data_IF_754827630914
#
_entry.id   IF_754827630914
#
_cell.length_a   1.000
_cell.length_b   1.000
_cell.length_c   1.000
_cell.angle_alpha   90.00
_cell.angle_beta   90.00
_cell.angle_gamma   90.00
#
_symmetry.space_group_name_H-M   'P 1'
#
loop_
_entity.id
_entity.type
_entity.pdbx_description
1 polymer ?
#
# COMPACT_ATOMS: atom_id res chain seq x y z
N UNK A 1 -31.37 6.93 -13.80
CA UNK A 1 -30.28 6.38 -13.74
C UNK A 1 -29.62 6.42 -15.15
N UNK A 2 -28.75 5.53 -15.66
CA UNK A 2 -27.75 5.30 -16.88
C UNK A 2 -28.49 3.90 -17.19
N UNK A 3 -27.94 3.28 -18.45
CA UNK A 3 -28.28 2.11 -18.79
C UNK A 3 -27.37 0.63 -17.73
N UNK A 4 -26.39 1.87 -17.68
CA UNK A 4 -25.26 0.91 -16.67
C UNK A 4 -25.40 0.90 -15.20
N UNK A 5 -26.92 1.48 -14.92
CA UNK A 5 -27.37 1.21 -13.69
C UNK A 5 -26.41 1.96 -12.84
N UNK A 6 -25.99 3.47 -13.35
CA UNK A 6 -25.26 4.07 -12.43
C UNK A 6 -26.05 5.33 -12.52
N UNK A 7 -25.80 6.40 -11.51
CA UNK A 7 -26.24 8.18 -11.86
C UNK A 7 -25.31 8.54 -13.06
N UNK A 8 -26.06 9.29 -14.26
CA UNK A 8 -25.88 9.39 -15.15
C UNK A 8 -24.48 10.07 -15.16
N UNK A 9 -24.41 11.73 -14.03
CA UNK A 9 -23.76 12.02 -13.40
C UNK A 9 -22.31 11.78 -13.35
N UNK A 10 -22.14 10.31 -13.03
CA UNK A 10 -21.26 9.85 -12.00
C UNK A 10 -20.38 8.36 -13.18
N UNK A 11 -21.45 8.72 -13.90
CA UNK A 11 -20.83 7.08 -14.89
C UNK A 11 -19.76 7.75 -15.63
N UNK A 12 -18.43 6.64 -16.03
CA UNK A 12 -17.73 6.97 -16.73
C UNK A 12 -18.08 6.93 -17.98
N UNK A 13 -18.70 5.18 -18.48
CA UNK A 13 -18.80 4.72 -19.74
C UNK A 13 -19.83 5.98 -20.47
N UNK A 14 -20.55 6.89 -19.49
CA UNK A 14 -21.35 7.98 -20.26
C UNK A 14 -20.80 9.30 -20.02
N UNK A 15 -19.54 8.97 -19.80
CA UNK A 15 -18.90 10.23 -19.91
C UNK A 15 -19.46 11.46 -19.00
N UNK A 16 -20.15 11.17 -18.15
CA UNK A 16 -20.76 11.81 -16.91
C UNK A 16 -19.96 12.75 -15.89
N UNK A 17 -20.52 14.27 -16.02
CA UNK A 17 -20.48 15.31 -15.76
C UNK A 17 -19.34 15.60 -14.73
N UNK A 18 -19.97 14.64 -13.27
CA UNK A 18 -18.52 14.21 -12.46
C UNK A 18 -16.82 13.62 -13.21
N UNK A 19 -16.98 13.46 -13.56
CA UNK A 19 -16.06 12.25 -14.42
C UNK A 19 -14.89 13.62 -15.72
N UNK A 20 -14.07 13.43 -15.44
CA UNK A 20 -12.91 14.21 -16.06
C UNK A 20 -12.31 13.31 -17.39
N UNK A 21 -12.24 13.95 -18.46
CA UNK A 21 -11.55 13.10 -19.43
C UNK A 21 -10.26 12.16 -18.85
N UNK A 22 -9.79 11.90 -18.05
CA UNK A 22 -8.76 11.29 -17.44
C UNK A 22 -9.45 9.92 -16.74
N UNK A 23 -11.07 9.98 -17.00
CA UNK A 23 -11.87 8.86 -16.70
C UNK A 23 -11.69 8.49 -14.73
N UNK A 24 -11.65 9.80 -14.18
CA UNK A 24 -11.50 9.75 -12.54
C UNK A 24 -12.41 10.76 -12.52
N UNK A 25 -12.92 10.86 -11.12
CA UNK A 25 -13.69 11.14 -10.51
C UNK A 25 -12.69 12.93 -10.53
N UNK A 26 -13.91 14.07 -11.11
CA UNK A 26 -12.85 15.52 -11.18
C UNK A 26 -12.49 15.94 -10.06
N UNK A 27 -13.19 15.87 -9.03
CA UNK A 27 -12.89 16.52 -7.67
C UNK A 27 -11.39 16.14 -7.20
N UNK A 28 -11.60 14.24 -7.60
CA UNK A 28 -10.35 13.60 -7.10
C UNK A 28 -9.44 14.01 -7.98
N UNK A 29 -9.47 14.51 -9.20
CA UNK A 29 -8.14 14.13 -10.56
C UNK A 29 -7.11 15.15 -10.05
N UNK A 30 -5.77 14.84 -10.30
CA UNK A 30 -4.71 15.73 -9.67
C UNK A 30 -4.37 16.30 -10.71
N UNK A 31 -4.71 15.67 -12.11
CA UNK A 31 -4.49 16.51 -13.60
C UNK A 31 -5.37 17.36 -13.68
N UNK A 32 -6.54 16.85 -13.06
CA UNK A 32 -7.56 18.18 -13.40
C UNK A 32 -7.68 19.62 -12.61
N UNK A 33 -6.93 19.20 -11.99
CA UNK A 33 -6.59 20.16 -10.14
C UNK A 33 -7.50 20.27 -9.22
N UNK A 34 -8.40 19.05 -9.40
CA UNK A 34 -9.68 18.57 -8.70
C UNK A 34 -9.85 19.73 -7.13
N UNK A 35 -11.04 19.85 -6.75
CA UNK A 35 -11.48 20.46 -5.60
C UNK A 35 -11.05 19.89 -4.45
N UNK A 36 -10.37 18.53 -4.68
CA UNK A 36 -10.26 17.47 -3.20
C UNK A 36 -8.29 17.61 -2.99
N UNK A 37 -7.78 18.01 -4.21
CA UNK A 37 -6.59 17.46 -4.25
C UNK A 37 -5.63 19.06 -3.69
N UNK A 38 -4.87 19.03 -2.92
CA UNK A 38 -4.13 20.06 -2.37
C UNK A 38 -3.24 20.52 -3.60
N UNK A 39 -2.35 21.45 -2.55
CA UNK A 39 -0.68 22.43 -4.15
C UNK A 39 -0.18 20.90 -3.81
N UNK A 40 0.41 20.18 -2.63
CA UNK A 40 1.03 19.21 -2.70
C UNK A 40 0.42 17.76 -3.73
N UNK A 41 -0.35 17.79 -3.90
CA UNK A 41 -0.74 16.98 -5.45
C UNK A 41 -1.41 15.30 -4.38
N UNK A 42 -1.53 15.79 -2.76
CA UNK A 42 -2.76 14.85 -1.82
C UNK A 42 -4.18 15.47 -1.87
N UNK A 43 -4.60 14.55 -1.33
CA UNK A 43 -6.14 14.18 -0.91
C UNK A 43 -5.86 15.37 0.37
N UNK A 44 -7.00 16.46 -0.21
CA UNK A 44 -6.94 17.90 0.92
C UNK A 44 -7.16 17.19 2.43
N UNK A 45 -7.85 16.20 2.79
CA UNK A 45 -8.37 15.38 4.33
C UNK A 45 -6.87 14.85 4.51
N UNK A 46 -6.55 14.11 3.71
CA UNK A 46 -5.13 13.46 4.26
C UNK A 46 -3.76 14.02 4.13
N UNK A 47 -3.92 15.41 3.96
CA UNK A 47 -2.90 16.13 3.54
C UNK A 47 -2.30 16.35 4.65
N UNK A 48 -0.96 15.78 5.47
CA UNK A 48 -0.45 15.81 6.61
C UNK A 48 0.15 17.54 6.66
N UNK A 49 0.78 18.42 5.47
CA UNK A 49 1.38 19.81 5.52
C UNK A 49 0.01 20.74 5.46
N UNK A 50 -1.38 20.06 5.07
CA UNK A 50 -2.18 20.83 5.01
C UNK A 50 -3.15 20.81 5.59
N UNK A 51 -2.81 20.28 7.16
CA UNK A 51 -3.54 19.73 8.84
C UNK A 51 -4.78 19.24 8.11
N UNK A 52 -4.92 18.05 6.99
CA UNK A 52 -5.92 17.66 6.81
C UNK A 52 -6.91 17.35 7.81
N UNK A 53 -8.36 16.96 7.20
CA UNK A 53 -9.41 16.68 8.16
C UNK A 53 -9.39 15.23 8.85
N UNK A 54 -8.69 14.40 8.34
CA UNK A 54 -8.61 12.89 8.85
C UNK A 54 -7.09 12.81 9.20
N UNK A 55 -6.29 13.84 9.41
CA UNK A 55 -4.76 13.79 10.39
C UNK A 55 -5.21 14.00 11.29
N UNK A 56 -4.53 13.61 12.75
CA UNK A 56 -3.79 13.94 14.20
C UNK A 56 -3.12 14.42 14.35
N UNK A 57 -3.47 15.31 15.50
CA UNK A 57 -2.38 16.07 15.77
C UNK A 57 -0.60 14.95 15.97
N UNK A 58 -0.77 13.97 16.13
CA UNK A 58 0.52 13.21 16.24
C UNK A 58 0.65 13.12 14.20
N UNK A 59 0.39 13.86 13.64
CA UNK A 59 0.43 13.52 11.79
C UNK A 59 0.17 12.18 11.62
N UNK A 60 -0.98 11.41 11.89
CA UNK A 60 -0.82 10.26 11.42
C UNK A 60 -2.49 10.19 11.11
N UNK A 61 -3.01 9.64 9.97
CA UNK A 61 -4.67 9.26 10.16
C UNK A 61 -5.54 8.77 11.30
N UNK A 62 -6.19 9.72 11.83
CA UNK A 62 -7.12 9.80 13.18
C UNK A 62 -7.49 8.37 12.82
N UNK A 63 -8.03 7.66 12.35
CA UNK A 63 -8.74 6.55 11.86
C UNK A 63 -7.93 5.37 12.50
N UNK A 64 -6.59 5.39 12.05
CA UNK A 64 -5.26 4.61 12.14
C UNK A 64 -4.36 5.08 13.16
N UNK A 65 -4.42 6.01 14.24
CA UNK A 65 -3.78 6.67 15.17
C UNK A 65 -4.07 5.84 16.72
N UNK A 66 -2.94 5.00 16.96
CA UNK A 66 -3.59 4.55 18.22
C UNK A 66 -3.15 5.27 19.68
N UNK A 67 -2.59 6.70 19.68
CA UNK A 67 -2.76 7.27 21.01
C UNK A 67 -4.33 8.16 20.51
N UNK A 68 -4.35 7.75 19.22
CA UNK A 68 -6.28 8.84 19.42
C UNK A 68 -7.41 7.61 19.30
N UNK A 69 -6.96 6.66 19.85
CA UNK A 69 -8.17 5.49 20.22
C UNK A 69 -8.80 4.93 18.77
N UNK A 70 -8.38 5.22 17.28
CA UNK A 70 -8.61 5.46 15.86
C UNK A 70 -9.29 4.21 16.35
N UNK A 71 -10.86 4.43 15.14
CA UNK A 71 -11.70 3.68 14.77
C UNK A 71 -11.07 2.34 14.18
N UNK A 72 -9.92 2.37 13.27
CA UNK A 72 -9.15 1.01 12.90
C UNK A 72 -8.28 0.38 13.62
N UNK A 73 -8.58 1.11 15.29
CA UNK A 73 -7.91 0.28 16.24
C UNK A 73 -8.61 -0.71 17.04
N UNK A 74 -8.05 -2.27 17.48
CA UNK A 74 -8.38 -3.29 18.11
C UNK A 74 -8.06 -2.71 19.51
N UNK A 75 -8.45 -3.45 20.77
CA UNK A 75 -8.49 -3.40 21.88
C UNK A 75 -6.57 -3.49 22.54
N UNK A 76 -6.16 -4.92 21.94
CA UNK A 76 -5.10 -5.05 21.04
C UNK A 76 -3.92 -3.66 20.56
N UNK A 77 -4.51 -2.90 20.36
CA UNK A 77 -3.33 -1.72 20.32
C UNK A 77 -2.85 -2.21 18.74
N UNK A 78 -3.41 -3.32 18.07
CA UNK A 78 -3.08 -3.10 16.29
C UNK A 78 -4.23 -3.31 15.90
N UNK A 79 -4.43 -2.61 14.08
CA UNK A 79 -4.96 -2.33 13.48
C UNK A 79 -6.27 -3.65 13.20
N UNK A 80 -7.23 -3.18 13.11
CA UNK A 80 -8.31 -4.24 13.73
C UNK A 80 -8.25 -5.25 12.39
N UNK A 81 -8.62 -5.36 11.12
CA UNK A 81 -8.17 -6.11 9.93
C UNK A 81 -7.08 -6.79 9.56
N UNK A 82 -6.23 -6.40 10.43
CA UNK A 82 -4.57 -7.24 10.43
C UNK A 82 -4.46 -7.91 12.14
N UNK A 83 -5.15 -8.05 12.79
CA UNK A 83 -5.26 -8.28 14.44
C UNK A 83 -5.77 -9.76 14.30
N UNK A 84 -5.03 -10.42 14.69
CA UNK A 84 -4.88 -12.09 14.48
C UNK A 84 -6.01 -12.54 15.93
N UNK A 85 -5.96 -12.12 17.13
CA UNK A 85 -6.66 -11.99 18.02
C UNK A 85 -8.22 -11.75 18.03
N UNK A 86 -8.39 -10.57 17.19
CA UNK A 86 -9.63 -10.15 16.49
C UNK A 86 -10.29 -10.87 15.67
N UNK A 87 -9.64 -12.06 14.44
CA UNK A 87 -10.09 -12.44 13.73
C UNK A 87 -9.81 -11.49 12.01
N UNK A 88 -9.37 -10.28 12.26
CA UNK A 88 -9.15 -9.31 11.36
C UNK A 88 -9.40 -9.68 10.30
N UNK A 89 -10.46 -9.33 9.29
CA UNK A 89 -10.65 -9.54 7.68
C UNK A 89 -9.28 -9.98 7.05
N UNK A 90 -8.09 -9.48 6.89
CA UNK A 90 -7.13 -9.87 6.56
C UNK A 90 -6.59 -11.03 6.74
N UNK A 91 -6.96 -11.75 7.76
CA UNK A 91 -6.23 -12.78 8.76
C UNK A 91 -7.39 -13.96 7.65
N UNK A 92 -6.73 -15.05 7.48
CA UNK A 92 -7.02 -16.20 7.33
C UNK A 92 -7.58 -17.35 8.03
N UNK A 93 -7.83 -18.14 8.20
CA UNK A 93 -8.38 -19.17 9.48
C UNK A 93 -7.05 -19.73 9.66
N UNK A 94 -6.05 -19.90 8.73
CA UNK A 94 -4.45 -20.26 9.34
C UNK A 94 -3.60 -19.52 10.24
N UNK A 95 -4.48 -18.49 10.30
CA UNK A 95 -3.70 -17.32 11.47
C UNK A 95 -2.45 -16.65 10.44
N UNK A 96 -2.46 -16.87 9.46
CA UNK A 96 -1.70 -15.91 8.27
C UNK A 96 -2.21 -14.28 7.92
N UNK A 97 -1.35 -13.54 7.25
CA UNK A 97 -2.39 -12.77 6.63
C UNK A 97 -2.86 -13.30 5.21
N UNK A 98 -4.10 -13.36 4.57
CA UNK A 98 -4.99 -14.31 3.35
C UNK A 98 -3.81 -13.68 2.16
N UNK A 99 -3.65 -12.69 1.99
CA UNK A 99 -2.58 -12.25 0.49
C UNK A 99 -1.12 -13.33 0.77
N UNK A 100 -0.68 -13.83 2.05
CA UNK A 100 0.42 -14.33 2.28
C UNK A 100 0.34 -15.92 2.83
N UNK A 101 -0.66 -16.51 2.72
CA UNK A 101 -1.04 -18.03 3.07
C UNK A 101 -1.40 -18.43 1.81
N UNK A 102 -0.29 -19.82 1.86
CA UNK A 102 -0.37 -20.17 0.56
C UNK A 102 -1.15 -21.68 0.49
N UNK A 103 -1.55 -21.78 1.41
CA UNK A 103 -3.25 -22.58 1.64
C UNK A 103 -4.12 -22.23 1.28
N UNK A 104 -4.67 -20.44 1.03
CA UNK A 104 -5.84 -19.94 0.69
C UNK A 104 -5.31 -19.55 -0.58
N UNK A 105 -4.13 -19.44 -1.15
CA UNK A 105 -3.74 -19.17 -2.86
C UNK A 105 -3.59 -17.78 -2.78
N UNK A 106 -2.75 -16.88 -2.01
CA UNK A 106 -2.76 -15.97 -1.04
C UNK A 106 -2.12 -15.13 -2.57
N UNK A 107 -2.75 -13.74 -2.82
CA UNK A 107 -2.49 -12.77 -3.79
C UNK A 107 -0.60 -12.70 -4.11
N UNK A 108 0.01 -12.87 -2.93
CA UNK A 108 1.21 -12.84 -2.85
C UNK A 108 2.56 -13.96 -3.19
N UNK A 109 1.45 -14.83 -3.44
CA UNK A 109 2.31 -16.37 -3.85
C UNK A 109 1.74 -16.68 -4.91
N UNK A 110 3.40 -16.84 -6.06
CA UNK A 110 3.73 -17.67 -7.29
C UNK A 110 2.86 -18.90 -7.07
N UNK A 111 2.55 -19.53 -8.44
CA UNK A 111 2.33 -20.66 -8.69
C UNK A 111 3.53 -22.00 -7.72
N UNK A 112 4.47 -21.30 -7.71
CA UNK A 112 6.06 -22.08 -7.30
C UNK A 112 5.59 -22.40 -5.54
N UNK A 113 4.72 -21.88 -5.43
CA UNK A 113 4.32 -21.81 -3.80
C UNK A 113 5.45 -20.70 -3.35
N UNK A 114 6.26 -20.09 -3.84
CA UNK A 114 7.06 -18.81 -2.99
C UNK A 114 6.13 -17.32 -2.81
N UNK A 115 6.85 -16.86 -2.52
CA UNK A 115 6.34 -15.11 -2.13
C UNK A 115 6.33 -14.65 -3.95
N UNK A 116 5.83 -14.24 -4.70
CA UNK A 116 6.35 -13.38 -5.84
C UNK A 116 7.01 -12.64 -5.78
N UNK A 117 7.13 -11.26 -5.00
CA UNK A 117 8.32 -11.15 -5.00
C UNK A 117 9.62 -11.33 -4.57
N UNK A 118 9.98 -12.69 -4.11
CA UNK A 118 11.33 -13.29 -4.00
C UNK A 118 11.50 -13.98 -5.08
N UNK A 119 10.47 -14.66 -5.71
CA UNK A 119 10.46 -15.85 -6.77
C UNK A 119 11.30 -15.75 -7.89
N UNK A 120 12.78 -16.19 -8.22
CA UNK A 120 13.10 -16.03 -9.22
C UNK A 120 12.44 -16.41 -10.29
N UNK A 121 12.32 -17.36 -10.83
CA UNK A 121 11.08 -18.15 -11.84
C UNK A 121 10.17 -16.69 -12.55
N UNK A 122 9.68 -16.10 -11.44
CA UNK A 122 8.45 -15.49 -11.55
C UNK A 122 9.26 -13.71 -11.94
N UNK A 123 10.71 -13.46 -11.88
CA UNK A 123 11.41 -12.34 -12.22
C UNK A 123 11.04 -11.34 -10.65
N UNK A 124 10.47 -12.14 -10.01
CA UNK A 124 10.37 -10.93 -8.20
C UNK A 124 10.60 -10.04 -8.27
N UNK A 125 10.50 -8.77 -7.59
CA UNK A 125 10.76 -7.09 -8.04
C UNK A 125 12.15 -7.39 -6.14
N UNK A 126 12.44 -8.84 -5.81
CA UNK A 126 13.13 -8.19 -4.71
C UNK A 126 14.56 -8.97 -5.53
N UNK A 127 14.55 -9.48 -6.30
CA UNK A 127 15.58 -10.86 -7.32
C UNK A 127 16.33 -9.69 -8.46
N UNK A 128 17.05 -9.22 -8.56
CA UNK A 128 18.32 -8.83 -9.67
C UNK A 128 18.41 -10.02 -10.49
N UNK A 129 19.05 -9.04 -11.72
CA UNK A 129 19.28 -9.93 -12.89
C UNK A 129 20.45 -11.06 -12.52
N UNK A 130 21.44 -10.97 -11.76
CA UNK A 130 22.30 -11.69 -10.71
C UNK A 130 21.83 -12.46 -10.13
N UNK A 131 20.32 -12.91 -10.11
CA UNK A 131 19.27 -14.33 -9.22
C UNK A 131 19.98 -13.90 -7.72
N UNK A 132 20.23 -12.88 -7.07
CA UNK A 132 20.26 -12.31 -5.73
C UNK A 132 19.40 -11.54 -5.50
N UNK A 133 18.87 -11.34 -3.86
CA UNK A 133 17.86 -10.51 -3.54
C UNK A 133 19.19 -8.80 -3.53
N UNK A 134 18.12 -8.01 -4.27
CA UNK A 134 18.67 -6.38 -4.24
C UNK A 134 19.17 -6.06 -3.62
N UNK A 135 18.71 -5.96 -2.52
CA UNK A 135 19.43 -5.27 -1.22
C UNK A 135 20.55 -6.16 -0.78
N UNK A 136 21.18 -7.56 -0.77
CA UNK A 136 22.13 -7.94 -0.77
C UNK A 136 23.43 -8.08 -2.58
N UNK A 137 22.85 -7.56 -3.29
CA UNK A 137 23.45 -8.05 -4.60
C UNK A 137 24.64 -6.61 -4.21
N UNK A 138 25.98 -6.93 -4.25
CA UNK A 138 27.28 -5.92 -4.04
C UNK A 138 27.42 -5.12 -5.25
N UNK A 139 26.69 -6.39 -7.08
CA UNK A 139 26.84 -5.61 -8.28
C UNK A 139 25.69 -4.94 -8.46
N UNK A 140 24.51 -4.59 -7.36
CA UNK A 140 23.78 -3.62 -8.39
C UNK A 140 23.57 -2.50 -6.87
N UNK A 141 24.77 -2.44 -6.04
CA UNK A 141 24.77 -1.52 -5.11
C UNK A 141 23.49 -1.80 -3.91
N UNK A 142 23.31 -3.52 -3.82
CA UNK A 142 22.04 -3.22 -2.72
C UNK A 142 22.31 -2.08 -1.59
N UNK A 143 21.12 -2.42 -0.86
CA UNK A 143 21.19 -1.73 0.69
C UNK A 143 21.69 -1.73 2.04
N UNK A 144 22.19 -2.89 1.77
CA UNK A 144 22.70 -4.30 2.80
C UNK A 144 24.29 -4.01 2.64
N UNK A 145 24.49 -3.83 1.36
CA UNK A 145 26.01 -3.34 1.10
C UNK A 145 26.73 -2.36 1.52
N UNK A 146 27.35 -1.92 2.11
CA UNK A 146 28.96 -1.33 2.51
C UNK A 146 29.08 -0.49 1.45
N UNK A 147 30.00 0.65 1.38
CA UNK A 147 30.97 1.22 0.71
C UNK A 147 32.31 0.05 0.33
N UNK A 148 32.61 -0.75 1.64
CA UNK A 148 33.76 -1.77 1.55
C UNK A 148 33.34 -2.80 0.83
N UNK A 149 32.10 -3.04 -0.10
CA UNK A 149 31.56 -3.94 -0.76
C UNK A 149 30.95 -5.16 0.42
N UNK A 150 31.20 -4.91 1.25
CA UNK A 150 30.35 -6.25 2.65
C UNK A 150 29.26 -6.13 2.90
N UNK A 151 28.44 -7.00 3.62
CA UNK A 151 27.48 -6.64 3.96
C UNK A 151 27.58 -6.05 5.60
N UNK A 152 26.51 -4.64 5.58
CA UNK A 152 26.05 -3.55 6.85
C UNK A 152 26.42 -4.36 8.28
N UNK A 153 25.62 -5.20 8.06
CA UNK A 153 25.21 -5.93 9.43
C UNK A 153 26.91 -6.84 9.70
N UNK A 154 27.86 -7.13 9.30
CA UNK A 154 28.41 -7.59 9.71
C UNK A 154 29.82 -6.91 9.09
N UNK A 155 29.80 -5.97 8.73
CA UNK A 155 31.20 -5.13 8.39
C UNK A 155 31.95 -4.36 9.65
N UNK A 156 32.90 -4.52 10.04
CA UNK A 156 33.78 -3.95 11.59
C UNK A 156 34.14 -2.62 10.85
N UNK A 157 34.16 -2.48 9.62
CA UNK A 157 34.47 -1.22 9.22
C UNK A 157 33.60 -0.07 9.10
N UNK A 158 32.22 0.11 9.53
CA UNK A 158 30.75 0.77 9.25
C UNK A 158 30.35 0.82 10.33
#
# INVERSE_FOLDING_TARGET
ACEHGRERSQCKECGGASICIHQRKRSRCKECGGASICTHGRERAKCKECGGASICTHGRERAKCKECGGASICAHGRIRSTCKECGGASICTHGRRRSQCKECGGASICAHGRERSTCKECGGASICIHGRRRSQCKECGGASICIHGRRRSTCKDC
#
